data_IF_999718114325
#
_entry.id   IF_999718114325
#
_cell.length_a   1.000
_cell.length_b   1.000
_cell.length_c   1.000
_cell.angle_alpha   90.00
_cell.angle_beta   90.00
_cell.angle_gamma   90.00
#
_symmetry.space_group_name_H-M   'P 1'
#
loop_
_entity.id
_entity.type
_entity.pdbx_description
1 polymer ?
#
# COMPACT_ATOMS: atom_id res chain seq x y z
N UNK A 1 -23.12 23.92 0.70
CA UNK A 1 -23.16 23.87 1.16
C UNK A 1 -22.44 23.36 1.09
N UNK A 2 -22.17 23.43 1.03
CA UNK A 2 -21.66 22.57 1.07
C UNK A 2 -21.62 22.21 1.23
N UNK A 3 -21.57 21.60 1.25
CA UNK A 3 -20.98 20.27 1.61
C UNK A 3 -20.19 20.43 1.85
N UNK A 4 -20.14 20.00 1.32
CA UNK A 4 -19.81 19.39 1.58
C UNK A 4 -19.17 18.40 1.67
N UNK A 5 -19.26 18.21 1.44
CA UNK A 5 -18.24 17.53 2.02
C UNK A 5 -17.15 16.80 2.39
N UNK A 6 -17.50 16.84 2.40
CA UNK A 6 -17.04 16.15 2.49
C UNK A 6 -16.63 15.45 2.85
N UNK A 7 -16.79 15.05 3.22
CA UNK A 7 -16.55 14.60 2.83
C UNK A 7 -16.12 13.75 2.92
N UNK A 8 -15.72 13.33 3.26
CA UNK A 8 -15.45 12.85 2.90
C UNK A 8 -14.34 12.15 2.94
N UNK A 9 -13.96 11.80 2.82
CA UNK A 9 -13.57 11.43 3.21
C UNK A 9 -12.78 9.93 3.58
N UNK A 10 -13.29 9.35 2.99
CA UNK A 10 -13.13 8.42 3.90
C UNK A 10 -12.57 7.85 2.67
N UNK A 11 -12.19 6.67 1.75
CA UNK A 11 -11.95 6.35 0.76
C UNK A 11 -11.56 7.26 -0.62
N UNK A 12 -11.17 6.56 -1.09
CA UNK A 12 -10.77 7.33 -2.10
C UNK A 12 -11.93 7.13 -3.29
N UNK A 13 -12.53 7.72 -4.16
CA UNK A 13 -13.13 7.83 -4.91
C UNK A 13 -12.89 6.67 -6.45
N UNK A 14 -13.70 5.93 -6.62
CA UNK A 14 -12.99 4.71 -7.50
C UNK A 14 -12.39 4.98 -8.50
N UNK A 15 -13.01 6.14 -9.39
CA UNK A 15 -13.04 6.37 -10.51
C UNK A 15 -11.92 7.36 -10.35
N UNK A 16 -11.53 8.04 -9.18
CA UNK A 16 -10.19 8.95 -9.31
C UNK A 16 -9.09 7.90 -9.16
N UNK A 17 -9.71 7.02 -8.42
CA UNK A 17 -8.44 6.04 -8.34
C UNK A 17 -8.00 5.14 -10.00
N UNK A 18 -9.24 4.88 -10.44
CA UNK A 18 -8.85 4.53 -12.26
C UNK A 18 -7.79 5.59 -12.87
N UNK A 19 -7.84 6.72 -12.76
CA UNK A 19 -7.64 7.92 -13.45
C UNK A 19 -5.93 8.69 -12.89
N UNK A 20 -5.85 8.27 -11.74
CA UNK A 20 -4.67 8.59 -10.99
C UNK A 20 -3.96 7.47 -10.86
N UNK A 21 -4.02 6.28 -11.29
CA UNK A 21 -3.33 4.80 -11.27
C UNK A 21 -1.35 5.40 -11.07
N UNK A 22 -0.53 4.76 -10.27
CA UNK A 22 0.94 5.47 -10.43
C UNK A 22 1.36 4.53 -12.05
N UNK A 23 3.02 5.22 -12.04
CA UNK A 23 3.39 5.12 -13.06
C UNK A 23 4.29 3.68 -12.81
N UNK A 24 4.24 2.95 -14.19
CA UNK A 24 5.03 1.66 -13.66
C UNK A 24 6.47 2.11 -13.88
N UNK A 25 7.69 1.29 -12.62
CA UNK A 25 8.53 2.13 -12.50
C UNK A 25 9.12 2.81 -11.11
N UNK A 26 7.86 3.53 -10.99
CA UNK A 26 8.35 4.69 -9.79
C UNK A 26 7.79 4.09 -8.63
N UNK A 27 8.69 4.90 -7.74
CA UNK A 27 9.15 4.33 -6.09
C UNK A 27 7.75 4.42 -5.13
N UNK A 28 7.32 3.60 -4.68
CA UNK A 28 6.39 3.33 -3.61
C UNK A 28 6.34 4.88 -2.55
N UNK A 29 5.46 5.52 -2.19
CA UNK A 29 5.16 6.34 -1.67
C UNK A 29 5.66 5.90 0.20
N UNK A 30 5.82 7.30 1.12
CA UNK A 30 5.98 6.45 2.02
C UNK A 30 4.96 5.66 3.03
N UNK A 31 3.65 6.15 2.83
CA UNK A 31 2.54 5.68 3.40
C UNK A 31 2.75 4.33 2.79
N UNK A 32 2.50 4.42 1.58
CA UNK A 32 2.64 2.78 0.69
C UNK A 32 3.74 1.65 0.83
N UNK A 33 4.96 2.05 1.40
CA UNK A 33 6.29 1.53 2.03
C UNK A 33 5.59 1.02 2.98
N UNK A 34 5.22 1.37 4.30
CA UNK A 34 4.56 1.25 5.61
C UNK A 34 3.36 0.36 5.61
N UNK A 35 2.58 0.24 4.44
CA UNK A 35 1.62 -0.76 4.32
C UNK A 35 2.48 -2.03 3.76
N UNK A 36 2.85 -2.44 2.96
CA UNK A 36 3.76 -3.40 2.43
C UNK A 36 4.42 -3.46 3.63
N UNK A 37 4.79 -3.16 4.48
CA UNK A 37 6.51 -3.62 5.63
C UNK A 37 4.93 -4.71 6.26
N UNK A 38 3.65 -3.89 6.44
CA UNK A 38 2.57 -4.33 7.95
C UNK A 38 2.54 -5.84 6.88
N UNK A 39 2.41 -6.06 5.73
CA UNK A 39 2.14 -6.68 4.52
C UNK A 39 3.01 -8.00 5.06
N UNK A 40 4.15 -7.25 4.67
CA UNK A 40 5.26 -8.64 5.17
C UNK A 40 5.52 -8.94 6.26
N UNK A 41 4.78 -8.78 7.20
CA UNK A 41 4.62 -9.19 8.74
C UNK A 41 3.11 -10.08 8.71
N UNK A 42 2.39 -10.33 7.61
CA UNK A 42 1.50 -10.97 7.47
C UNK A 42 0.00 -10.65 8.55
N UNK A 43 0.15 -9.66 8.37
CA UNK A 43 -1.10 -8.86 8.60
C UNK A 43 -2.25 -8.60 7.27
N UNK A 44 -3.58 -8.57 7.80
CA UNK A 44 -4.66 -8.85 6.78
C UNK A 44 -4.46 -7.48 6.25
N UNK A 45 -5.74 -7.31 5.08
CA UNK A 45 -5.88 -5.43 5.03
C UNK A 45 -7.15 -4.84 6.05
N UNK A 46 -7.60 -6.04 6.67
CA UNK A 46 -7.97 -5.31 8.02
C UNK A 46 -7.53 -4.85 9.16
N UNK A 47 -6.49 -5.81 9.57
CA UNK A 47 -5.67 -5.31 10.45
C UNK A 47 -4.75 -4.30 10.31
N UNK A 48 -4.11 -4.36 8.92
CA UNK A 48 -3.41 -2.80 8.68
C UNK A 48 -4.32 -1.60 8.81
N UNK A 49 -5.96 -2.03 8.16
CA UNK A 49 -6.77 -0.74 8.14
C UNK A 49 -7.28 -0.36 9.84
N UNK A 50 -7.26 -1.28 10.81
CA UNK A 50 -7.12 -1.00 12.04
C UNK A 50 -6.29 -0.31 12.81
N UNK A 51 -4.98 -0.30 12.50
CA UNK A 51 -3.77 0.32 12.81
C UNK A 51 -3.25 1.36 12.18
N UNK A 52 -3.76 2.10 10.94
CA UNK A 52 -3.86 2.92 10.35
C UNK A 52 -5.13 3.94 10.22
N UNK A 53 -5.77 3.58 10.60
CA UNK A 53 -7.38 4.23 10.81
C UNK A 53 -7.60 4.01 9.34
N UNK A 54 -7.91 2.95 8.76
CA UNK A 54 -7.73 2.98 7.10
C UNK A 54 -8.79 2.03 6.58
N UNK A 55 -10.31 1.94 6.18
CA UNK A 55 -10.91 1.26 5.31
C UNK A 55 -10.18 -0.20 4.93
N UNK A 56 -10.69 -1.40 5.27
CA UNK A 56 -9.93 -2.48 4.49
C UNK A 56 -9.98 -2.58 2.83
N UNK A 57 -10.86 -1.63 2.16
CA UNK A 57 -10.75 -1.14 1.17
C UNK A 57 -9.60 -0.29 0.29
N UNK A 58 -9.59 0.65 1.63
CA UNK A 58 -8.36 1.43 1.10
C UNK A 58 -7.05 0.85 1.19
N UNK A 59 -6.56 0.11 2.09
CA UNK A 59 -6.20 -0.73 1.90
C UNK A 59 -5.55 -1.51 0.76
N UNK A 60 -6.36 -2.03 0.45
CA UNK A 60 -6.31 -2.67 -0.93
C UNK A 60 -6.10 -2.10 -2.08
N UNK A 61 -6.55 -0.69 -2.04
CA UNK A 61 -6.17 0.29 -3.31
C UNK A 61 -4.64 0.33 -3.37
N UNK A 62 -4.20 0.73 -2.14
CA UNK A 62 -2.74 0.97 -1.74
C UNK A 62 -2.01 -0.05 -2.27
N UNK A 63 -2.37 -1.55 -1.74
CA UNK A 63 -1.36 -2.30 -2.03
C UNK A 63 -1.26 -2.64 -3.50
N UNK A 64 -2.79 -2.58 -4.15
CA UNK A 64 -2.78 -2.15 -5.55
C UNK A 64 -1.68 -1.68 -6.39
N UNK A 65 -1.85 -0.21 -6.01
CA UNK A 65 -0.68 0.98 -6.50
C UNK A 65 0.63 0.49 -6.37
N UNK A 66 0.75 -0.29 -5.52
CA UNK A 66 2.43 -0.33 -5.29
C UNK A 66 2.77 -1.76 -6.38
N UNK A 67 1.39 -2.66 -6.25
CA UNK A 67 2.09 -3.85 -7.74
C UNK A 67 1.61 -2.52 -8.96
N UNK A 68 1.42 -2.11 -8.89
CA UNK A 68 1.78 -1.33 -10.44
C UNK A 68 2.74 -0.85 -10.60
N UNK A 69 3.32 -0.35 -9.84
CA UNK A 69 4.39 0.74 -9.47
C UNK A 69 6.13 -0.67 -9.24
N UNK A 70 5.77 -1.52 -9.09
CA UNK A 70 6.62 -2.32 -8.58
C UNK A 70 6.52 -3.69 -9.95
N UNK A 71 5.52 -3.41 -10.58
CA UNK A 71 5.50 -4.87 -11.59
C UNK A 71 5.20 -6.16 -11.20
N UNK A 72 4.55 -5.92 -10.42
CA UNK A 72 4.00 -6.89 -9.25
C UNK A 72 3.11 -7.63 -9.69
N UNK A 73 2.77 -9.15 -9.55
CA UNK A 73 1.58 -10.41 -10.24
C UNK A 73 1.12 -10.60 -8.97
N UNK A 74 1.15 -10.17 -7.28
CA UNK A 74 0.34 -10.30 -6.34
C UNK A 74 0.84 -10.04 -4.63
N UNK A 75 -0.05 -10.14 -3.91
CA UNK A 75 0.51 -9.83 -2.67
C UNK A 75 1.47 -9.82 -2.36
N UNK A 76 1.99 -11.30 -2.67
CA UNK A 76 3.33 -11.96 -1.70
C UNK A 76 4.43 -11.47 -2.68
N UNK A 77 4.18 -11.03 -4.07
CA UNK A 77 5.53 -10.78 -5.39
C UNK A 77 5.84 -9.10 -4.58
N UNK A 78 4.56 -8.72 -4.40
CA UNK A 78 4.88 -7.39 -3.49
C UNK A 78 6.06 -7.20 -2.63
N UNK A 79 5.57 -8.23 -2.45
CA UNK A 79 7.08 -7.82 -0.64
C UNK A 79 8.50 -8.38 -1.12
N UNK A 80 8.14 -9.58 -2.00
CA UNK A 80 9.42 -9.88 -2.35
C UNK A 80 10.36 -8.65 -3.24
N UNK A 81 9.66 -7.72 -4.02
CA UNK A 81 10.50 -7.03 -4.82
C UNK A 81 10.86 -6.18 -3.97
N UNK A 82 9.78 -5.55 -3.14
CA UNK A 82 9.69 -4.45 -2.79
C UNK A 82 11.28 -4.80 -1.52
N UNK A 83 11.48 -6.01 -0.96
CA UNK A 83 12.85 -6.09 -0.70
C UNK A 83 13.93 -6.01 -1.29
N UNK A 84 13.87 -6.64 -2.70
CA UNK A 84 14.83 -6.35 -3.76
C UNK A 84 14.81 -5.01 -4.14
N UNK A 85 14.33 -4.14 -4.22
CA UNK A 85 14.60 -3.25 -4.57
C UNK A 85 14.86 -2.15 -3.47
N UNK A 86 15.12 -2.50 -2.32
CA UNK A 86 15.42 -1.93 -1.46
C UNK A 86 14.62 -0.73 -0.47
N UNK A 87 12.89 -0.82 -0.72
CA UNK A 87 12.25 -0.58 -0.19
C UNK A 87 11.51 -1.14 1.55
N UNK A 88 12.18 -2.15 1.54
CA UNK A 88 11.76 -2.58 2.74
C UNK A 88 13.23 -3.66 3.39
N UNK A 89 13.03 -3.31 4.74
CA UNK A 89 14.37 -4.37 4.87
C UNK A 89 13.62 -5.43 5.24
N UNK A 90 14.51 -6.96 5.23
CA UNK A 90 14.07 -8.24 5.10
C UNK A 90 13.78 -8.37 7.03
N UNK A 91 13.04 -8.78 7.26
CA UNK A 91 12.58 -9.06 9.14
C UNK A 91 13.56 -9.84 9.71
N UNK A 92 14.14 -10.35 9.04
CA UNK A 92 15.57 -11.02 9.95
C UNK A 92 17.21 -10.43 9.45
N UNK A 93 17.02 -9.31 8.55
CA UNK A 93 17.69 -8.71 7.83
C UNK A 93 18.78 -7.72 9.35
N UNK A 94 18.21 -7.28 10.46
CA UNK A 94 18.91 -6.53 11.12
C UNK A 94 19.39 -7.37 11.94
N UNK A 95 19.20 -8.70 12.17
CA UNK A 95 19.32 -9.71 13.09
C UNK A 95 20.67 -9.96 12.99
N UNK A 96 20.75 -10.15 11.98
CA UNK A 96 21.95 -11.13 11.31
C UNK A 96 23.16 -9.93 12.03
N UNK A 97 22.88 -9.55 12.29
CA UNK A 97 24.21 -9.05 12.70
C UNK A 97 25.31 -8.80 13.00
#
# INVERSE_FOLDING_TARGET
MTGRPRKRVRGPDLRTWRERQPEPGTPPSPREIEIVQMVAHGLSNAEIGAKLYLAPDTVKHHVRRVMIRLGARNRAHVVWLAMRYGYLQSPRGGDEQ
#
